data_IF_431167592343
#
_entry.id   IF_431167592343
#
_cell.length_a   1.000
_cell.length_b   1.000
_cell.length_c   1.000
_cell.angle_alpha   90.00
_cell.angle_beta   90.00
_cell.angle_gamma   90.00
#
_symmetry.space_group_name_H-M   'P 1'
#
loop_
_entity.id
_entity.type
_entity.pdbx_description
1 polymer ?
#
# COMPACT_ATOMS: atom_id res chain seq x y z
N UNK A 1 34.07 51.06 -98.85
CA UNK A 1 33.12 50.26 -99.61
C UNK A 1 33.38 48.68 -98.74
N UNK A 2 32.82 48.14 -97.92
CA UNK A 2 31.66 48.41 -97.65
C UNK A 2 31.33 47.54 -96.50
N UNK A 3 30.53 47.19 -95.65
CA UNK A 3 29.26 47.11 -95.56
C UNK A 3 29.56 45.67 -94.87
N UNK A 4 28.79 44.97 -93.43
CA UNK A 4 27.48 45.00 -92.75
C UNK A 4 27.49 44.07 -91.50
N UNK A 5 27.29 44.52 -90.71
CA UNK A 5 25.68 43.71 -90.00
C UNK A 5 25.25 42.65 -89.93
N UNK A 6 24.62 41.90 -89.29
CA UNK A 6 24.86 41.55 -87.72
C UNK A 6 23.41 40.35 -87.55
N UNK A 7 24.33 39.76 -86.30
CA UNK A 7 22.95 39.33 -85.75
C UNK A 7 23.04 37.34 -85.87
N UNK A 8 23.01 37.10 -85.24
CA UNK A 8 22.15 35.56 -84.88
C UNK A 8 22.47 35.19 -83.44
N UNK A 9 21.50 34.76 -82.97
CA UNK A 9 21.23 34.68 -81.61
C UNK A 9 21.56 32.73 -81.05
N UNK A 10 21.30 32.80 -79.47
CA UNK A 10 21.18 31.95 -78.87
C UNK A 10 21.75 30.65 -78.80
N UNK A 11 22.09 29.60 -77.78
CA UNK A 11 21.98 29.60 -76.30
C UNK A 11 23.07 29.27 -75.73
N UNK A 12 23.03 29.44 -74.26
CA UNK A 12 22.68 28.57 -72.84
C UNK A 12 23.54 26.98 -72.94
N UNK A 13 25.10 26.69 -72.10
CA UNK A 13 24.43 26.30 -70.76
C UNK A 13 25.82 25.93 -70.11
N UNK A 14 25.65 26.60 -68.55
CA UNK A 14 26.11 25.63 -67.31
C UNK A 14 27.69 25.39 -67.25
N UNK A 15 28.24 25.97 -66.55
CA UNK A 15 29.64 25.81 -65.65
C UNK A 15 29.93 26.99 -64.85
N UNK A 16 29.13 26.62 -63.76
CA UNK A 16 29.22 27.56 -62.45
C UNK A 16 30.45 27.91 -62.25
N UNK A 17 30.74 29.17 -61.30
CA UNK A 17 31.76 29.16 -60.66
C UNK A 17 31.30 29.59 -59.38
N UNK A 18 32.19 29.80 -58.04
CA UNK A 18 31.62 29.78 -56.88
C UNK A 18 31.33 30.09 -55.68
N UNK A 19 31.59 28.50 -55.08
CA UNK A 19 31.86 29.66 -53.52
C UNK A 19 32.36 28.19 -52.45
N UNK A 20 33.03 28.21 -51.87
CA UNK A 20 33.45 27.12 -50.67
C UNK A 20 32.68 27.37 -49.63
N UNK A 21 31.12 27.39 -49.54
CA UNK A 21 30.53 27.67 -48.23
C UNK A 21 30.82 26.95 -46.69
N UNK A 22 31.60 28.23 -45.91
CA UNK A 22 32.13 27.84 -44.67
C UNK A 22 30.89 27.46 -43.75
N UNK A 23 31.02 26.31 -43.32
CA UNK A 23 30.39 26.45 -41.89
C UNK A 23 29.19 26.33 -41.22
N UNK A 24 28.34 25.80 -40.93
CA UNK A 24 26.94 25.74 -40.36
C UNK A 24 26.55 24.64 -39.80
N UNK A 25 27.38 23.20 -39.85
CA UNK A 25 26.82 21.93 -38.51
C UNK A 25 27.55 22.08 -37.80
N UNK A 26 27.03 22.44 -36.54
CA UNK A 26 27.75 22.76 -35.01
C UNK A 26 26.67 22.67 -33.92
N UNK A 27 25.16 21.95 -33.90
CA UNK A 27 24.12 22.57 -33.14
C UNK A 27 23.71 20.95 -32.84
N UNK A 28 23.60 19.75 -33.29
CA UNK A 28 22.81 18.45 -33.97
C UNK A 28 23.05 18.00 -32.84
N UNK A 29 24.35 17.31 -32.76
CA UNK A 29 24.99 15.86 -32.10
C UNK A 29 24.60 16.78 -30.44
N UNK A 30 25.11 17.31 -30.04
CA UNK A 30 24.83 17.80 -28.50
C UNK A 30 22.94 17.82 -27.87
N UNK A 31 21.92 17.89 -28.52
CA UNK A 31 20.88 17.70 -28.19
C UNK A 31 20.22 16.15 -28.46
N UNK A 32 21.49 15.12 -29.22
CA UNK A 32 20.99 13.87 -28.98
C UNK A 32 21.98 13.29 -27.59
N UNK A 33 22.86 14.16 -27.01
CA UNK A 33 23.60 13.33 -26.21
C UNK A 33 22.94 13.67 -24.74
N UNK A 34 22.11 15.24 -24.85
CA UNK A 34 21.11 15.12 -23.78
C UNK A 34 20.01 14.32 -23.60
N UNK A 35 19.38 14.05 -24.64
CA UNK A 35 18.74 12.66 -24.59
C UNK A 35 19.01 11.82 -24.18
N UNK A 36 19.70 11.25 -24.66
CA UNK A 36 20.38 9.94 -24.56
C UNK A 36 20.83 9.96 -22.60
N UNK A 37 21.27 11.23 -22.56
CA UNK A 37 21.80 10.90 -20.86
C UNK A 37 20.13 11.27 -19.98
N UNK A 38 19.25 11.71 -20.87
CA UNK A 38 18.26 11.85 -19.63
C UNK A 38 16.96 10.31 -19.55
N UNK A 39 17.54 9.62 -20.86
CA UNK A 39 16.64 8.71 -21.41
C UNK A 39 17.38 7.51 -20.14
N UNK A 40 18.77 7.54 -19.82
CA UNK A 40 19.71 6.65 -18.89
C UNK A 40 19.24 7.07 -17.57
N UNK A 41 19.26 8.38 -17.30
CA UNK A 41 18.46 8.65 -15.62
C UNK A 41 17.12 8.32 -15.76
N UNK A 42 16.61 8.38 -16.47
CA UNK A 42 14.97 7.97 -16.57
C UNK A 42 14.84 6.07 -16.22
N UNK A 43 15.69 5.35 -17.43
CA UNK A 43 15.97 3.93 -16.81
C UNK A 43 16.04 3.43 -15.51
N UNK A 44 17.48 4.34 -14.86
CA UNK A 44 17.95 4.23 -13.51
C UNK A 44 16.81 4.37 -12.50
N UNK A 45 15.74 5.70 -12.80
CA UNK A 45 14.64 5.72 -11.89
C UNK A 45 13.39 4.80 -11.88
N UNK A 46 13.31 4.04 -13.09
CA UNK A 46 12.88 2.97 -13.01
C UNK A 46 13.04 1.67 -12.33
N UNK A 47 14.12 1.34 -12.62
CA UNK A 47 15.16 0.24 -11.92
C UNK A 47 14.93 0.34 -10.43
N UNK A 48 15.41 1.73 -10.19
CA UNK A 48 15.44 1.69 -8.34
C UNK A 48 13.74 1.74 -8.07
N UNK A 49 12.51 2.24 -8.70
CA UNK A 49 11.50 1.96 -8.31
C UNK A 49 10.48 0.47 -8.21
N UNK A 50 11.18 -0.46 -9.18
CA UNK A 50 10.86 -1.79 -9.72
C UNK A 50 11.93 -2.41 -8.17
N UNK A 51 13.21 -1.60 -7.72
CA UNK A 51 13.94 -2.33 -6.85
C UNK A 51 13.06 -1.99 -5.41
N UNK A 52 12.14 -0.82 -4.84
CA UNK A 52 11.34 -0.06 -4.54
C UNK A 52 9.99 -1.24 -4.06
N UNK A 53 9.23 -1.36 -5.14
CA UNK A 53 8.63 -2.25 -5.41
C UNK A 53 8.25 -3.76 -4.44
N UNK A 54 9.85 -4.56 -5.01
CA UNK A 54 10.02 -5.86 -5.00
C UNK A 54 10.34 -5.71 -3.19
N UNK A 55 11.15 -4.84 -2.65
CA UNK A 55 11.38 -4.38 -1.33
C UNK A 55 10.21 -3.97 -0.46
N UNK A 56 8.99 -3.83 -0.70
CA UNK A 56 7.83 -3.36 0.16
C UNK A 56 7.30 -4.87 -0.14
N UNK A 57 7.09 -5.63 -1.36
CA UNK A 57 6.22 -6.89 -1.33
C UNK A 57 7.17 -8.06 -0.76
N UNK A 58 8.33 -7.54 -0.76
CA UNK A 58 9.14 -8.78 0.26
C UNK A 58 8.97 -8.38 1.82
N UNK A 59 9.05 -7.05 2.83
CA UNK A 59 8.48 -7.08 3.83
C UNK A 59 7.06 -7.51 4.06
N UNK A 60 5.72 -7.17 3.01
CA UNK A 60 4.47 -7.77 2.98
C UNK A 60 4.63 -9.19 3.32
N UNK A 61 5.01 -9.41 2.57
CA UNK A 61 5.05 -11.40 2.51
C UNK A 61 6.13 -11.70 4.05
N UNK A 62 7.02 -11.49 4.43
CA UNK A 62 7.37 -11.61 5.59
C UNK A 62 6.40 -11.41 6.90
N UNK A 63 5.81 -10.47 6.70
CA UNK A 63 4.69 -9.85 7.89
C UNK A 63 3.60 -10.73 8.08
N UNK A 64 3.39 -11.30 6.55
CA UNK A 64 2.30 -12.53 6.21
C UNK A 64 2.48 -13.57 7.02
N UNK A 65 3.45 -14.04 6.62
CA UNK A 65 4.45 -15.48 7.41
C UNK A 65 4.63 -15.66 8.25
N UNK A 66 5.16 -14.27 9.01
CA UNK A 66 5.41 -14.18 10.20
C UNK A 66 4.01 -14.44 11.49
N UNK A 67 3.15 -13.95 10.77
CA UNK A 67 1.39 -13.72 11.17
C UNK A 67 0.69 -15.65 10.94
N UNK A 68 1.28 -15.62 10.43
CA UNK A 68 0.30 -17.19 9.81
C UNK A 68 1.86 -18.21 10.88
N UNK A 69 2.52 -18.30 11.15
CA UNK A 69 3.36 -18.78 11.71
C UNK A 69 3.15 -18.65 13.13
N UNK A 70 2.81 -17.30 13.75
CA UNK A 70 2.29 -17.11 14.97
C UNK A 70 0.70 -17.70 14.83
N UNK A 71 0.19 -17.53 14.52
CA UNK A 71 -1.05 -18.68 14.15
C UNK A 71 -1.03 -19.72 14.28
N UNK A 72 -0.50 -20.71 13.59
CA UNK A 72 -0.34 -21.80 13.68
C UNK A 72 0.38 -22.24 15.13
N UNK A 73 1.52 -21.41 15.49
CA UNK A 73 1.53 -21.75 17.39
C UNK A 73 0.65 -21.36 17.82
N UNK A 74 0.02 -20.31 17.83
CA UNK A 74 -1.12 -20.22 18.93
C UNK A 74 -2.41 -21.21 18.82
N UNK A 75 -2.67 -21.97 17.47
CA UNK A 75 -3.54 -23.23 17.47
C UNK A 75 -3.04 -24.37 17.90
N UNK A 76 -1.65 -24.74 17.94
CA UNK A 76 -1.08 -25.83 18.38
C UNK A 76 -1.09 -25.78 20.38
N UNK A 77 -0.71 -24.19 20.71
CA UNK A 77 -0.95 -24.07 22.28
C UNK A 77 -2.12 -24.79 22.83
N UNK A 78 -3.35 -24.26 21.79
CA UNK A 78 -4.98 -24.24 22.32
C UNK A 78 -5.47 -25.62 22.13
N UNK A 79 -4.13 -26.89 20.85
CA UNK A 79 -4.81 -28.19 21.26
C UNK A 79 -4.58 -28.72 22.27
N UNK A 80 -3.26 -28.30 22.53
CA UNK A 80 -2.41 -28.66 23.65
C UNK A 80 -3.10 -28.29 25.62
N UNK A 81 -3.99 -27.10 25.50
CA UNK A 81 -4.70 -26.93 26.24
C UNK A 81 -6.32 -27.14 26.12
N UNK A 82 -6.60 -27.29 25.48
CA UNK A 82 -8.40 -28.09 25.45
C UNK A 82 -8.12 -30.36 25.96
N UNK A 83 -6.97 -30.59 25.32
CA UNK A 83 -6.42 -31.91 26.09
C UNK A 83 -6.68 -31.87 27.49
N UNK A 84 -6.26 -30.64 27.95
CA UNK A 84 -6.15 -30.30 29.68
C UNK A 84 -7.34 -29.97 30.41
N UNK A 85 -7.99 -29.25 29.44
CA UNK A 85 -9.53 -28.59 30.01
C UNK A 85 -10.59 -29.36 29.84
N UNK A 86 -10.78 -30.21 28.73
CA UNK A 86 -12.19 -31.37 28.61
C UNK A 86 -12.44 -32.31 29.75
N UNK A 87 -12.92 -31.60 30.84
CA UNK A 87 -13.40 -31.79 32.36
C UNK A 87 -14.59 -30.46 32.44
N UNK A 88 -15.61 -31.08 31.85
CA UNK A 88 -16.53 -30.04 32.38
C UNK A 88 -16.78 -28.49 31.49
N UNK A 89 -17.54 -27.94 30.77
CA UNK A 89 -18.62 -27.33 30.35
C UNK A 89 -18.64 -26.96 29.22
N UNK A 90 -20.14 -26.24 28.89
CA UNK A 90 -20.95 -26.60 27.72
C UNK A 90 -20.12 -25.57 26.60
N UNK A 91 -19.80 -25.75 25.75
CA UNK A 91 -19.39 -25.26 24.23
C UNK A 91 -19.95 -24.04 23.96
N UNK A 92 -19.71 -22.83 24.36
CA UNK A 92 -20.36 -21.85 23.84
C UNK A 92 -19.74 -21.57 22.40
N UNK A 93 -20.83 -21.18 21.32
CA UNK A 93 -20.30 -20.87 19.66
C UNK A 93 -19.33 -19.59 19.74
N UNK A 94 -18.57 -19.93 18.78
CA UNK A 94 -16.96 -18.79 18.95
C UNK A 94 -17.77 -17.66 18.34
N UNK A 95 -17.56 -16.46 18.09
CA UNK A 95 -17.58 -15.25 16.97
C UNK A 95 -17.17 -15.61 16.15
N UNK A 96 -17.50 -14.96 15.02
CA UNK A 96 -16.73 -14.80 13.37
C UNK A 96 -15.88 -14.26 13.60
N UNK A 97 -14.87 -13.48 12.96
CA UNK A 97 -13.59 -12.84 12.72
C UNK A 97 -14.29 -11.87 11.53
N UNK A 98 -13.51 -10.67 12.21
CA UNK A 98 -13.54 -8.96 11.29
C UNK A 98 -12.48 -9.34 10.30
N UNK A 99 -12.62 -8.74 9.19
CA UNK A 99 -11.35 -8.74 8.31
C UNK A 99 -11.14 -7.16 7.83
N UNK A 100 -11.83 -6.21 8.10
CA UNK A 100 -11.64 -4.71 8.14
C UNK A 100 -12.11 -4.23 6.65
N UNK A 101 -12.81 -5.00 6.09
CA UNK A 101 -13.50 -4.44 4.88
C UNK A 101 -14.48 -3.53 5.27
N UNK A 102 -14.67 -2.46 4.98
CA UNK A 102 -15.22 -0.95 5.24
C UNK A 102 -16.68 -1.33 5.10
N UNK A 103 -17.59 -1.99 6.19
CA UNK A 103 -18.90 -2.17 5.95
C UNK A 103 -19.08 -1.96 7.75
N UNK A 104 -19.71 -0.55 7.80
CA UNK A 104 -20.25 -0.37 9.13
C UNK A 104 -20.40 -1.51 10.60
N UNK A 105 -21.61 -1.97 9.40
CA UNK A 105 -22.43 -3.01 9.64
C UNK A 105 -21.67 -4.22 10.00
N UNK A 106 -20.27 -4.79 9.32
CA UNK A 106 -19.63 -6.15 9.74
C UNK A 106 -18.51 -5.66 10.94
N UNK A 107 -18.13 -4.44 11.39
CA UNK A 107 -17.47 -3.98 12.05
C UNK A 107 -18.57 -4.06 13.70
N UNK A 108 -20.07 -3.53 13.26
CA UNK A 108 -21.33 -3.23 14.52
C UNK A 108 -21.40 -4.91 14.94
N UNK A 109 -21.56 -5.92 13.48
CA UNK A 109 -21.88 -6.69 14.17
C UNK A 109 -20.68 -7.50 14.99
N UNK A 110 -19.55 -7.68 14.43
CA UNK A 110 -18.24 -8.21 15.47
C UNK A 110 -18.26 -7.25 17.11
N UNK A 111 -18.45 -6.09 16.87
CA UNK A 111 -18.51 -5.92 18.12
C UNK A 111 -19.22 -6.10 19.20
N UNK A 112 -20.82 -6.35 18.83
CA UNK A 112 -22.10 -6.87 19.49
C UNK A 112 -21.47 -8.42 19.86
N UNK A 113 -21.20 -9.44 18.53
CA UNK A 113 -20.64 -11.03 19.23
C UNK A 113 -20.14 -11.23 20.20
N UNK A 114 -18.75 -9.59 20.20
CA UNK A 114 -17.82 -10.21 21.21
C UNK A 114 -18.28 -9.81 22.61
N UNK A 115 -19.36 -9.09 22.92
CA UNK A 115 -19.75 -8.36 24.12
C UNK A 115 -20.64 -9.69 24.39
N UNK A 116 -21.75 -10.49 23.72
CA UNK A 116 -22.16 -11.07 23.51
C UNK A 116 -21.44 -12.89 24.13
N UNK A 117 -20.09 -12.67 23.41
CA UNK A 117 -19.57 -13.60 23.75
C UNK A 117 -18.36 -13.69 25.41
N UNK A 118 -18.22 -12.76 25.59
CA UNK A 118 -17.60 -12.21 26.67
C UNK A 118 -18.96 -12.46 28.02
N UNK A 119 -19.82 -11.83 27.75
CA UNK A 119 -21.02 -11.96 28.58
C UNK A 119 -21.26 -13.89 28.87
N UNK A 120 -21.19 -14.29 27.98
CA UNK A 120 -21.45 -16.10 27.88
C UNK A 120 -20.26 -16.50 28.64
N UNK A 121 -18.96 -15.98 28.90
CA UNK A 121 -18.05 -17.10 29.12
C UNK A 121 -17.37 -16.12 30.59
N UNK A 122 -18.60 -14.97 31.05
CA UNK A 122 -18.28 -14.33 32.44
C UNK A 122 -17.25 -13.74 32.26
N UNK A 123 -16.60 -13.24 31.37
CA UNK A 123 -15.38 -12.77 31.02
C UNK A 123 -15.72 -10.88 31.48
N UNK A 124 -15.02 -10.88 32.64
CA UNK A 124 -14.65 -9.63 33.25
C UNK A 124 -13.62 -8.67 32.97
N UNK A 125 -12.79 -9.11 33.23
CA UNK A 125 -11.67 -8.86 33.28
C UNK A 125 -11.48 -7.74 31.67
N UNK A 126 -11.18 -6.24 31.97
CA UNK A 126 -10.97 -5.16 30.39
C UNK A 126 -9.67 -5.68 29.60
N UNK A 127 -8.56 -6.11 30.24
CA UNK A 127 -7.29 -6.49 29.31
C UNK A 127 -7.33 -7.66 28.93
N UNK A 128 -8.04 -8.86 29.09
CA UNK A 128 -8.69 -9.66 29.14
C UNK A 128 -9.21 -10.02 27.76
N UNK A 129 -10.62 -9.16 28.03
CA UNK A 129 -11.80 -9.07 26.62
C UNK A 129 -10.85 -8.16 25.10
N UNK A 130 -10.06 -7.53 25.76
CA UNK A 130 -9.07 -6.75 24.68
C UNK A 130 -8.43 -8.10 23.80
N UNK A 131 -7.51 -8.53 24.55
CA UNK A 131 -6.71 -9.69 24.01
C UNK A 131 -7.77 -10.62 23.35
N UNK A 132 -8.73 -11.23 24.30
CA UNK A 132 -9.87 -12.41 23.43
C UNK A 132 -10.40 -11.52 22.01
N UNK A 133 -10.78 -10.31 21.85
CA UNK A 133 -10.65 -9.78 20.80
C UNK A 133 -10.37 -9.44 19.70
N UNK A 134 -8.80 -9.56 19.82
CA UNK A 134 -7.37 -9.67 18.76
C UNK A 134 -7.28 -10.36 18.52
N UNK A 135 -7.74 -12.05 19.15
CA UNK A 135 -7.67 -13.31 18.22
C UNK A 135 -8.78 -13.25 17.25
N UNK A 136 -9.87 -12.80 17.29
CA UNK A 136 -10.70 -12.70 16.24
C UNK A 136 -10.37 -11.57 15.04
N UNK A 137 -9.52 -10.93 15.39
CA UNK A 137 -9.06 -9.91 14.10
C UNK A 137 -8.41 -11.12 12.96
N UNK A 138 -9.14 -10.35 11.76
CA UNK A 138 -8.42 -10.88 10.68
C UNK A 138 -7.99 -9.87 9.49
N UNK A 139 -6.97 -10.32 8.87
CA UNK A 139 -6.60 -9.59 7.47
C UNK A 139 -6.05 -8.21 8.02
N UNK A 140 -6.23 -7.31 7.33
CA UNK A 140 -5.98 -5.95 7.52
C UNK A 140 -5.98 -5.55 8.80
N UNK A 141 -7.37 -6.08 9.76
CA UNK A 141 -7.69 -5.69 11.15
C UNK A 141 -6.27 -6.31 11.72
N UNK A 142 -5.83 -7.46 11.65
CA UNK A 142 -4.81 -7.63 11.99
C UNK A 142 -3.16 -7.09 12.17
N UNK A 143 -2.93 -6.61 11.03
CA UNK A 143 -1.41 -5.91 10.69
C UNK A 143 -1.93 -4.16 10.88
N UNK A 144 -3.73 -3.69 11.59
CA UNK A 144 -3.19 -2.46 12.14
C UNK A 144 -3.45 -3.07 13.65
N UNK A 145 -3.61 -3.91 14.35
CA UNK A 145 -3.72 -4.08 15.78
C UNK A 145 -1.89 -4.52 15.90
N UNK A 146 -0.93 -5.20 15.24
CA UNK A 146 0.22 -5.01 15.44
C UNK A 146 0.99 -3.75 15.11
N UNK A 147 0.48 -3.15 14.43
CA UNK A 147 1.20 -1.41 14.48
C UNK A 147 0.66 -0.69 15.67
N UNK A 148 -0.63 -0.79 16.30
CA UNK A 148 -1.09 -0.67 17.85
C UNK A 148 -0.13 -1.16 19.04
N UNK A 149 0.18 -2.65 19.32
CA UNK A 149 0.97 -2.77 20.22
C UNK A 149 2.71 -1.99 19.75
N UNK A 150 2.97 -2.14 18.74
CA UNK A 150 4.51 -1.48 18.87
C UNK A 150 4.06 -0.52 19.12
N UNK A 151 2.99 0.31 19.08
CA UNK A 151 2.62 1.93 19.46
C UNK A 151 2.45 1.87 21.16
N UNK A 152 2.16 0.84 21.51
CA UNK A 152 2.21 0.71 23.18
C UNK A 152 3.39 0.26 23.85
N UNK A 153 4.02 -0.13 22.94
CA UNK A 153 5.78 -0.49 23.97
C UNK A 153 6.44 0.75 23.53
N UNK A 154 6.64 1.43 22.96
CA UNK A 154 6.68 2.97 23.06
C UNK A 154 6.16 4.21 23.80
N UNK A 155 5.16 3.59 24.23
CA UNK A 155 4.13 4.37 24.78
C UNK A 155 3.31 5.39 24.65
N UNK A 156 3.26 5.66 23.02
CA UNK A 156 2.30 6.39 22.15
C UNK A 156 0.38 6.12 22.12
N UNK A 157 0.28 4.77 22.03
CA UNK A 157 -0.85 4.79 22.78
C UNK A 157 -1.24 3.57 23.99
N UNK A 158 -2.34 3.78 24.57
CA UNK A 158 -3.24 2.98 25.53
C UNK A 158 -4.10 2.69 25.14
N UNK A 159 -4.41 1.16 25.16
CA UNK A 159 -5.45 0.06 24.99
C UNK A 159 -5.21 -0.86 26.00
N UNK A 160 -5.97 -0.33 27.41
CA UNK A 160 -6.06 -1.34 28.36
C UNK A 160 -7.51 -1.65 28.58
N UNK A 161 -8.58 -0.88 28.38
CA UNK A 161 -10.06 -1.23 28.27
C UNK A 161 -10.51 -1.45 27.03
N UNK A 162 -12.01 -2.56 27.10
CA UNK A 162 -12.50 -2.31 26.18
C UNK A 162 -13.34 -1.34 25.43
N UNK A 163 -13.47 -0.04 26.23
CA UNK A 163 -13.59 0.97 25.43
C UNK A 163 -12.60 1.68 24.65
N UNK A 164 -11.38 1.36 25.41
CA UNK A 164 -10.36 2.07 24.66
C UNK A 164 -10.38 1.48 23.00
N UNK A 165 -10.12 -0.24 22.67
CA UNK A 165 -9.96 -0.43 21.75
C UNK A 165 -11.44 -0.16 21.17
N UNK A 166 -12.59 -0.59 21.25
CA UNK A 166 -13.88 -0.03 20.37
C UNK A 166 -13.59 1.58 20.13
N UNK A 167 -13.26 2.55 21.17
CA UNK A 167 -12.64 3.53 20.21
C UNK A 167 -11.86 3.72 19.16
N UNK A 168 -10.72 3.32 19.19
CA UNK A 168 -9.75 2.79 18.49
C UNK A 168 -9.91 2.23 16.87
N UNK A 169 -10.95 0.79 17.05
CA UNK A 169 -11.32 0.50 15.90
C UNK A 169 -12.09 0.87 15.05
N UNK A 170 -13.12 1.95 15.71
CA UNK A 170 -13.99 2.53 15.00
C UNK A 170 -13.12 3.39 14.67
N UNK A 171 -12.49 4.55 15.26
CA UNK A 171 -11.45 5.40 14.35
C UNK A 171 -10.95 4.73 13.06
N UNK A 172 -10.25 3.64 12.72
CA UNK A 172 -9.97 3.42 12.02
C UNK A 172 -10.83 2.71 10.76
N UNK A 173 -11.89 1.97 11.28
CA UNK A 173 -12.62 0.99 10.09
C UNK A 173 -13.89 1.19 10.22
N UNK A 174 -14.40 2.59 10.54
CA UNK A 174 -15.90 2.72 10.61
C UNK A 174 -15.75 4.18 9.47
N UNK A 175 -16.71 3.94 8.45
CA UNK A 175 -16.39 5.06 7.31
C UNK A 175 -16.73 6.41 7.89
N UNK A 176 -16.12 6.86 6.74
CA UNK A 176 -15.77 8.48 7.82
C UNK A 176 -17.15 9.13 7.07
N UNK A 177 -17.80 8.60 6.18
CA UNK A 177 -19.16 9.13 5.87
C UNK A 177 -20.29 9.74 6.78
N UNK A 178 -20.15 8.38 8.02
CA UNK A 178 -21.39 8.70 8.81
C UNK A 178 -20.73 10.05 9.97
N UNK A 179 -19.43 10.20 10.24
CA UNK A 179 -19.04 11.29 11.10
C UNK A 179 -19.78 12.59 11.02
N UNK A 180 -20.29 12.70 9.15
CA UNK A 180 -20.68 13.90 9.01
C UNK A 180 -22.28 14.06 9.03
N UNK A 181 -22.62 12.71 9.04
CA UNK A 181 -24.25 12.69 9.32
C UNK A 181 -24.62 12.76 10.73
N UNK A 182 -23.71 13.00 11.81
CA UNK A 182 -23.76 12.65 13.63
C UNK A 182 -23.55 13.75 13.98
N UNK A 183 -23.06 14.86 13.23
CA UNK A 183 -23.27 16.38 13.58
C UNK A 183 -22.16 16.41 14.86
N UNK A 184 -20.82 15.86 15.21
CA UNK A 184 -20.08 16.69 16.06
C UNK A 184 -18.80 17.07 14.97
N UNK A 185 -19.08 18.37 15.40
CA UNK A 185 -18.26 19.44 14.97
C UNK A 185 -17.21 19.41 16.08
#
# INVERSE_FOLDING_TARGET
>A
MLGSDVEKTSEQTCGRKTEPAARGRGKKDKSCDVVDNMEARLDKVKLAMVDTWEGLNLIEQGMENGLKDLREQIQDLREGVIVSQVASRVEVPKPQGFSGKQNAKELDNFLWNMERYFEAIALIDEVAKVRTATLYLTDTTTLWWSWRLAGMEKGICTIETWGDFKMEINRQFYPRTWLTLLGKT
#
